data_IF_680827247427
#
_entry.id   IF_680827247427
#
_cell.length_a   1.000
_cell.length_b   1.000
_cell.length_c   1.000
_cell.angle_alpha   90.00
_cell.angle_beta   90.00
_cell.angle_gamma   90.00
#
_symmetry.space_group_name_H-M   'P 1'
#
loop_
_entity.id
_entity.type
_entity.pdbx_description
1 polymer ?
#
# COMPACT_ATOMS: atom_id res chain seq x y z
N UNK A 1 -35.26 -49.75 31.38
CA UNK A 1 -34.05 -49.65 30.44
C UNK A 1 -33.60 -48.81 29.67
N UNK A 2 -33.32 -47.50 30.34
CA UNK A 2 -33.17 -46.28 30.15
C UNK A 2 -32.05 -45.44 28.87
N UNK A 3 -31.61 -45.59 27.91
CA UNK A 3 -30.46 -45.11 27.69
C UNK A 3 -29.84 -44.12 28.00
N UNK A 4 -28.39 -43.77 28.14
CA UNK A 4 -27.66 -42.77 28.58
C UNK A 4 -27.88 -41.89 27.78
N UNK A 5 -28.82 -40.60 28.90
CA UNK A 5 -28.47 -39.75 27.47
C UNK A 5 -27.18 -39.08 27.08
N UNK A 6 -27.37 -38.41 26.32
CA UNK A 6 -26.35 -38.02 25.57
C UNK A 6 -26.51 -36.78 25.65
N UNK A 7 -25.90 -35.76 27.21
CA UNK A 7 -25.89 -34.65 27.57
C UNK A 7 -24.11 -34.59 26.83
N UNK A 8 -24.33 -33.41 26.58
CA UNK A 8 -23.18 -32.89 25.59
C UNK A 8 -21.82 -31.98 26.61
N UNK A 9 -20.58 -32.63 26.66
CA UNK A 9 -19.51 -32.30 27.25
C UNK A 9 -19.45 -31.20 26.50
N UNK A 10 -19.53 -29.92 26.69
CA UNK A 10 -18.78 -28.70 25.92
C UNK A 10 -17.86 -28.21 27.59
N UNK A 11 -17.15 -28.07 27.25
CA UNK A 11 -15.86 -27.44 28.26
C UNK A 11 -16.37 -26.32 28.65
N UNK A 12 -16.48 -25.98 29.98
CA UNK A 12 -17.09 -24.72 30.76
C UNK A 12 -15.83 -23.54 30.25
N UNK A 13 -14.09 -23.81 29.93
CA UNK A 13 -13.65 -23.26 28.87
C UNK A 13 -14.50 -22.69 27.92
N UNK A 14 -14.47 -22.82 26.86
CA UNK A 14 -15.41 -23.37 25.85
C UNK A 14 -16.42 -21.88 25.78
N UNK A 15 -17.63 -21.96 26.76
CA UNK A 15 -19.01 -21.35 27.41
C UNK A 15 -18.16 -19.98 27.60
N UNK A 16 -17.02 -20.05 28.22
CA UNK A 16 -16.47 -18.49 28.64
C UNK A 16 -15.42 -17.92 27.24
N UNK A 17 -14.96 -18.82 26.69
CA UNK A 17 -14.58 -17.78 25.37
C UNK A 17 -15.57 -17.38 24.31
N UNK A 18 -17.24 -18.34 24.66
CA UNK A 18 -18.19 -17.96 23.55
C UNK A 18 -18.76 -16.63 23.98
N UNK A 19 -18.94 -16.70 25.80
CA UNK A 19 -19.14 -15.44 26.49
C UNK A 19 -18.59 -14.41 26.45
N UNK A 20 -17.68 -14.41 26.18
CA UNK A 20 -16.18 -13.46 25.90
C UNK A 20 -16.36 -12.86 24.60
N UNK A 21 -16.50 -13.49 23.39
CA UNK A 21 -16.96 -13.17 21.89
C UNK A 21 -17.86 -12.33 22.12
N UNK A 22 -19.14 -13.15 22.63
CA UNK A 22 -20.66 -11.92 22.66
C UNK A 22 -20.42 -10.73 23.19
N UNK A 23 -19.42 -10.64 24.14
CA UNK A 23 -19.41 -9.68 25.16
C UNK A 23 -18.61 -8.56 24.28
N UNK A 24 -17.55 -9.17 23.43
CA UNK A 24 -16.74 -8.29 22.68
C UNK A 24 -17.55 -7.90 20.98
N UNK A 25 -18.93 -8.43 20.67
CA UNK A 25 -19.24 -8.19 19.48
C UNK A 25 -20.22 -7.42 20.12
N UNK A 26 -20.61 -7.28 21.66
CA UNK A 26 -21.90 -5.96 21.57
C UNK A 26 -21.12 -5.01 22.27
N UNK A 27 -19.92 -4.77 22.34
CA UNK A 27 -19.26 -3.53 23.04
C UNK A 27 -18.70 -3.36 21.75
N UNK A 28 -18.32 -3.73 21.11
CA UNK A 28 -17.93 -3.15 19.31
C UNK A 28 -19.69 -2.62 18.15
N UNK A 29 -20.68 -3.03 18.70
CA UNK A 29 -21.62 -2.64 18.31
C UNK A 29 -22.06 -1.38 18.81
N UNK A 30 -21.95 -1.10 19.88
CA UNK A 30 -22.23 -0.12 20.91
C UNK A 30 -21.50 1.43 20.23
N UNK A 31 -19.57 0.94 20.55
CA UNK A 31 -18.94 2.16 20.12
C UNK A 31 -19.15 1.99 18.25
N UNK A 32 -19.68 1.13 17.24
CA UNK A 32 -20.27 1.62 16.18
C UNK A 32 -20.66 2.64 16.10
N UNK A 33 -22.03 2.51 17.03
CA UNK A 33 -22.85 3.13 16.87
C UNK A 33 -22.65 4.64 17.49
N UNK A 34 -22.09 4.56 18.37
CA UNK A 34 -21.47 6.28 19.45
C UNK A 34 -20.29 6.95 18.05
N UNK A 35 -19.74 6.02 17.18
CA UNK A 35 -18.99 6.41 16.17
C UNK A 35 -20.06 7.43 15.29
N UNK A 36 -20.99 7.33 15.23
CA UNK A 36 -21.97 7.80 14.14
C UNK A 36 -21.70 9.79 14.16
N UNK A 37 -22.28 10.33 16.19
CA UNK A 37 -21.43 11.18 16.03
C UNK A 37 -20.70 11.74 16.10
N UNK A 38 -19.47 11.34 16.55
CA UNK A 38 -17.94 11.53 16.88
C UNK A 38 -17.69 12.22 15.30
N UNK A 39 -17.10 13.23 15.30
CA UNK A 39 -16.51 13.77 14.43
C UNK A 39 -15.13 13.26 13.82
N UNK A 40 -15.07 13.04 12.03
CA UNK A 40 -14.10 12.70 11.74
C UNK A 40 -12.08 13.46 12.06
N UNK A 41 -11.54 12.03 13.11
CA UNK A 41 -10.90 12.72 14.03
C UNK A 41 -9.85 12.88 12.76
N UNK A 42 -9.07 12.02 11.85
CA UNK A 42 -8.26 12.29 10.76
C UNK A 42 -8.77 11.22 9.23
N UNK A 43 -8.00 11.56 8.20
CA UNK A 43 -8.20 10.65 7.14
C UNK A 43 -7.12 10.12 6.38
N UNK A 44 -7.12 9.03 6.25
CA UNK A 44 -6.04 8.30 5.09
C UNK A 44 -6.40 8.06 3.54
N UNK A 45 -5.26 8.10 2.71
CA UNK A 45 -5.29 6.86 1.94
C UNK A 45 -3.99 6.36 2.18
N UNK A 46 -4.90 4.90 1.55
CA UNK A 46 -4.62 4.11 1.83
C UNK A 46 -3.19 3.45 0.78
N UNK A 47 -2.09 3.07 0.73
CA UNK A 47 -1.20 2.06 0.18
C UNK A 47 -0.63 0.54 -0.17
N UNK A 48 -1.32 0.17 0.44
CA UNK A 48 -1.62 -1.14 0.05
C UNK A 48 -2.64 -1.65 -0.03
N UNK A 49 -3.54 -2.83 -0.15
CA UNK A 49 -4.89 -3.63 0.23
C UNK A 49 -4.95 -4.24 1.14
N UNK A 50 -6.29 -4.78 1.69
CA UNK A 50 -6.91 -5.12 2.61
C UNK A 50 -8.16 -5.84 2.34
N UNK A 51 -8.10 -7.13 2.14
CA UNK A 51 -9.33 -7.98 2.09
C UNK A 51 -9.47 -8.75 3.35
N UNK A 52 -10.83 -8.01 4.17
CA UNK A 52 -11.65 -8.72 5.24
C UNK A 52 -11.82 -10.18 5.46
N UNK A 53 -12.04 -10.79 4.13
CA UNK A 53 -12.45 -12.14 4.00
C UNK A 53 -11.45 -13.10 4.83
N UNK A 54 -9.53 -12.74 4.14
CA UNK A 54 -8.84 -13.46 4.39
C UNK A 54 -8.02 -13.02 5.83
N UNK A 55 -8.18 -11.54 5.81
CA UNK A 55 -7.15 -11.09 6.73
C UNK A 55 -8.20 -10.61 7.78
N UNK A 56 -9.76 -10.24 8.42
CA UNK A 56 -9.87 -9.67 9.09
C UNK A 56 -10.59 -10.93 10.05
N UNK A 57 -10.45 -11.96 10.32
CA UNK A 57 -11.10 -13.28 10.95
C UNK A 57 -11.68 -12.94 12.31
N UNK A 58 -10.36 -11.51 12.84
CA UNK A 58 -10.20 -11.30 14.10
C UNK A 58 -10.79 -9.72 14.16
N UNK A 59 -11.51 -9.58 13.68
CA UNK A 59 -11.96 -8.39 13.77
C UNK A 59 -13.44 -8.55 14.69
N UNK A 60 -13.78 -7.47 15.41
CA UNK A 60 -14.69 -7.34 16.97
C UNK A 60 -15.84 -7.23 16.16
N UNK A 61 -16.45 -7.33 14.64
CA UNK A 61 -17.47 -7.62 13.71
C UNK A 61 -17.17 -7.85 12.16
N UNK A 62 -17.25 -9.33 11.89
CA UNK A 62 -17.04 -9.77 10.50
C UNK A 62 -17.58 -9.18 9.40
N UNK A 63 -18.99 -9.05 10.08
CA UNK A 63 -19.95 -8.79 8.54
C UNK A 63 -19.75 -6.65 8.51
N UNK A 64 -19.09 -6.10 10.13
CA UNK A 64 -18.74 -4.57 9.63
C UNK A 64 -17.01 -4.32 9.33
N UNK A 65 -16.64 -5.55 8.52
CA UNK A 65 -15.08 -5.22 8.14
C UNK A 65 -14.86 -4.59 6.90
N UNK A 66 -14.34 -3.60 6.88
CA UNK A 66 -13.53 -3.06 5.16
C UNK A 66 -12.89 -3.85 4.14
N UNK A 67 -12.58 -4.15 3.30
CA UNK A 67 -12.24 -4.55 2.41
C UNK A 67 -11.83 -3.17 1.52
N UNK A 68 -10.18 -3.12 0.81
CA UNK A 68 -10.04 -1.82 0.48
C UNK A 68 -8.86 -1.95 -0.63
N UNK A 69 -8.43 -1.50 -1.77
CA UNK A 69 -7.93 -1.54 -2.94
C UNK A 69 -6.62 -0.57 -2.44
N UNK A 70 -5.69 -0.39 -3.07
CA UNK A 70 -4.67 0.69 -2.78
C UNK A 70 -5.13 2.41 -3.22
N UNK A 71 -4.49 3.63 -3.05
CA UNK A 71 -4.89 4.59 -3.06
C UNK A 71 -6.32 4.70 -3.19
N UNK A 72 -7.16 4.26 -2.24
CA UNK A 72 -8.71 4.51 -1.45
C UNK A 72 -8.59 5.60 -0.34
N UNK A 73 -9.62 6.40 0.21
CA UNK A 73 -9.88 7.25 1.21
C UNK A 73 -10.60 6.71 2.32
N UNK A 74 -10.01 6.86 3.63
CA UNK A 74 -10.71 6.46 4.65
C UNK A 74 -10.94 7.56 5.82
N UNK A 75 -11.94 7.61 6.28
CA UNK A 75 -12.58 9.23 7.03
C UNK A 75 -11.96 7.71 8.16
N UNK A 76 -11.41 8.71 9.73
CA UNK A 76 -11.44 7.47 10.65
C UNK A 76 -12.42 8.40 12.42
N UNK A 77 -13.04 7.83 12.43
CA UNK A 77 -14.21 8.35 13.70
C UNK A 77 -13.40 8.45 15.09
N UNK A 78 -12.68 7.20 15.42
CA UNK A 78 -12.04 6.68 16.69
C UNK A 78 -11.12 5.43 16.36
N UNK A 79 -10.39 5.14 17.26
CA UNK A 79 -9.84 3.78 17.71
C UNK A 79 -10.59 2.97 18.74
N UNK A 80 -10.45 1.92 18.05
CA UNK A 80 -11.48 1.16 18.86
C UNK A 80 -10.50 0.58 19.97
N UNK A 81 -9.08 -0.55 19.29
CA UNK A 81 -8.68 -1.24 19.76
C UNK A 81 -6.97 -0.72 19.41
N UNK A 82 -5.60 -1.80 19.38
CA UNK A 82 -4.58 -1.99 18.89
C UNK A 82 -4.64 -1.92 17.36
N UNK A 83 -5.64 -3.03 16.85
CA UNK A 83 -5.64 -3.69 15.43
C UNK A 83 -6.73 -2.70 14.82
N UNK A 84 -7.73 -2.26 15.29
CA UNK A 84 -8.63 -1.97 15.01
C UNK A 84 -9.25 -0.30 14.86
N UNK A 85 -9.77 0.21 14.05
CA UNK A 85 -10.25 1.54 13.92
C UNK A 85 -11.83 1.29 13.49
N UNK A 86 -12.24 2.50 14.30
CA UNK A 86 -13.75 2.90 13.65
C UNK A 86 -13.83 3.68 12.71
N UNK A 87 -14.31 3.96 11.63
CA UNK A 87 -14.55 4.86 10.11
C UNK A 87 -15.23 4.54 8.85
N UNK A 88 -15.13 5.02 7.53
CA UNK A 88 -15.88 4.57 6.51
C UNK A 88 -15.06 4.64 5.38
N UNK A 89 -14.87 4.33 4.28
CA UNK A 89 -14.60 4.52 3.65
C UNK A 89 -15.37 5.79 2.72
N UNK A 90 -14.36 6.47 1.59
CA UNK A 90 -14.98 7.57 0.83
C UNK A 90 -15.74 7.27 -0.01
N UNK A 91 -16.72 7.18 0.34
CA UNK A 91 -18.10 6.87 -0.77
C UNK A 91 -19.20 7.51 -0.02
N UNK A 92 -20.28 7.74 -1.02
CA UNK A 92 -21.70 8.27 -1.06
C UNK A 92 -22.01 6.62 -0.27
N UNK A 93 -23.19 6.85 0.72
CA UNK A 93 -23.98 5.66 1.26
C UNK A 93 -22.65 4.49 1.96
N UNK A 94 -21.76 4.61 2.03
CA UNK A 94 -20.61 3.38 3.01
C UNK A 94 -21.13 3.97 4.19
N UNK A 95 -21.44 2.47 5.23
CA UNK A 95 -21.38 2.56 6.64
C UNK A 95 -20.37 2.84 7.40
N UNK A 96 -20.14 3.35 9.02
CA UNK A 96 -19.50 2.81 9.59
C UNK A 96 -18.90 1.54 9.74
N UNK A 97 -17.78 1.19 9.87
CA UNK A 97 -16.99 -0.05 9.71
C UNK A 97 -15.63 -0.33 11.06
N UNK A 98 -15.16 -1.46 10.72
CA UNK A 98 -13.82 -1.72 11.58
C UNK A 98 -13.10 -1.30 10.20
N UNK A 99 -11.52 -0.43 10.55
CA UNK A 99 -10.58 -0.37 9.60
C UNK A 99 -9.22 -1.07 10.10
N UNK A 100 -8.93 -2.04 9.85
CA UNK A 100 -7.37 -2.25 10.45
C UNK A 100 -6.29 -1.09 10.83
N UNK A 101 -5.63 -0.84 11.75
CA UNK A 101 -4.79 0.10 12.46
C UNK A 101 -3.58 -0.05 11.65
N UNK A 102 -2.88 0.76 11.25
CA UNK A 102 -1.17 0.59 10.57
C UNK A 102 -0.73 -0.28 11.65
N UNK A 103 -0.30 -0.26 12.40
CA UNK A 103 -0.38 -1.77 13.41
C UNK A 103 -0.37 -3.22 12.59
N UNK A 104 -1.40 -3.55 12.77
CA UNK A 104 -2.26 -4.39 12.08
C UNK A 104 -1.48 -4.96 10.58
N UNK A 105 -1.46 -4.01 9.99
CA UNK A 105 -1.44 -3.77 8.63
C UNK A 105 0.19 -4.21 8.45
N UNK A 106 0.48 -3.91 9.20
CA UNK A 106 2.21 -3.71 9.04
C UNK A 106 2.71 -5.14 9.57
N UNK A 107 1.87 -5.64 10.68
CA UNK A 107 2.10 -7.45 11.46
C UNK A 107 1.55 -8.61 9.89
N UNK A 108 0.25 -8.02 9.57
CA UNK A 108 0.04 -8.47 8.01
C UNK A 108 1.23 -8.61 7.16
N UNK A 109 1.37 -7.59 6.93
CA UNK A 109 2.64 -7.52 5.55
C UNK A 109 3.69 -8.05 6.25
N UNK A 110 4.61 -8.78 7.29
CA UNK A 110 5.61 -9.27 7.66
C UNK A 110 5.65 -10.52 7.48
N UNK A 111 3.82 -11.35 7.58
CA UNK A 111 3.63 -12.85 7.08
C UNK A 111 3.38 -12.71 5.82
N UNK A 112 2.96 -11.78 5.06
CA UNK A 112 2.53 -12.14 3.47
C UNK A 112 4.09 -12.10 2.77
N UNK A 113 5.31 -11.58 2.97
CA UNK A 113 6.26 -11.78 2.57
C UNK A 113 6.86 -12.42 3.06
N UNK A 114 7.48 -13.44 1.85
CA UNK A 114 8.80 -14.33 1.66
C UNK A 114 9.76 -14.09 1.99
N UNK A 115 10.23 -14.46 3.12
CA UNK A 115 12.05 -14.20 3.30
C UNK A 115 12.45 -14.75 2.38
N UNK A 116 13.15 -14.64 1.74
CA UNK A 116 13.59 -14.81 0.62
C UNK A 116 15.66 -15.73 1.29
N UNK A 117 15.55 -15.36 2.83
CA UNK A 117 16.82 -15.53 3.52
C UNK A 117 16.78 -16.85 4.28
N UNK A 118 16.29 -17.86 3.63
CA UNK A 118 15.90 -19.37 4.23
C UNK A 118 17.24 -19.81 2.81
N UNK A 119 18.27 -19.90 2.57
CA UNK A 119 19.16 -20.68 1.83
C UNK A 119 20.69 -21.08 2.35
N UNK A 120 20.25 -22.07 3.81
CA UNK A 120 21.30 -22.17 4.87
C UNK A 120 21.15 -23.43 5.73
N UNK A 121 20.10 -24.57 5.07
CA UNK A 121 20.69 -25.68 5.18
C UNK A 121 20.11 -27.11 4.54
N UNK A 122 21.65 -27.61 4.14
CA UNK A 122 22.07 -28.44 3.62
C UNK A 122 22.07 -29.82 4.53
N UNK A 123 20.88 -30.69 4.01
CA UNK A 123 21.10 -32.12 4.23
C UNK A 123 21.85 -33.00 3.27
N UNK A 124 23.04 -33.43 3.61
CA UNK A 124 23.73 -34.13 2.56
C UNK A 124 23.73 -35.25 2.22
N UNK A 125 23.40 -35.85 1.29
CA UNK A 125 23.33 -37.06 0.43
C UNK A 125 22.25 -38.22 1.07
N UNK A 126 21.45 -38.66 0.14
CA UNK A 126 22.32 -40.32 -0.81
C UNK A 126 21.47 -40.60 -1.94
N UNK A 127 21.96 -41.12 -2.83
CA UNK A 127 21.62 -41.10 -4.10
C UNK A 127 20.66 -42.34 -4.65
N UNK A 128 19.59 -42.01 -5.42
CA UNK A 128 19.10 -43.07 -6.33
C UNK A 128 18.94 -42.93 -7.68
N UNK A 129 19.65 -43.70 -8.43
CA UNK A 129 19.17 -43.73 -9.74
C UNK A 129 18.23 -45.19 -9.89
N UNK A 130 17.12 -44.66 -10.79
CA UNK A 130 16.57 -45.28 -11.91
C UNK A 130 16.27 -44.83 -13.08
N UNK A 131 16.29 -45.57 -14.25
CA UNK A 131 16.70 -45.12 -16.03
C UNK A 131 15.96 -45.78 -16.73
N UNK A 132 15.81 -44.82 -17.80
CA UNK A 132 15.21 -45.18 -18.97
C UNK A 132 13.49 -44.98 -19.36
N UNK A 133 13.22 -44.33 -20.11
CA UNK A 133 12.84 -44.78 -21.54
C UNK A 133 12.74 -44.10 -22.33
N UNK A 134 13.17 -44.44 -23.68
CA UNK A 134 13.37 -43.73 -25.04
C UNK A 134 12.02 -43.18 -26.31
N UNK A 135 12.44 -42.52 -26.83
CA UNK A 135 11.25 -43.11 -28.04
C UNK A 135 11.61 -41.76 -28.68
N UNK A 136 12.30 -41.39 -29.96
CA UNK A 136 12.25 -40.35 -30.83
C UNK A 136 11.53 -40.94 -31.87
N UNK A 137 11.02 -40.22 -33.34
CA UNK A 137 12.17 -39.81 -34.49
C UNK A 137 11.43 -38.78 -35.19
N UNK A 138 12.46 -38.31 -35.87
CA UNK A 138 13.07 -37.45 -36.67
C UNK A 138 11.86 -36.61 -37.42
N UNK A 139 12.45 -34.82 -37.51
CA UNK A 139 13.11 -34.72 -38.71
C UNK A 139 11.81 -34.33 -40.10
N UNK A 140 11.34 -33.30 -40.51
CA UNK A 140 11.28 -32.98 -41.90
C UNK A 140 11.99 -31.86 -42.18
N UNK A 141 13.33 -31.74 -43.41
CA UNK A 141 13.36 -30.67 -43.90
C UNK A 141 13.37 -29.78 -45.22
N UNK A 142 13.26 -28.25 -45.58
CA UNK A 142 13.58 -27.99 -47.09
C UNK A 142 13.64 -26.69 -47.05
N UNK A 143 14.14 -25.80 -48.51
CA UNK A 143 14.04 -24.71 -48.61
C UNK A 143 13.92 -24.58 -50.67
N UNK A 144 13.80 -23.29 -51.30
CA UNK A 144 14.37 -22.23 -51.07
C UNK A 144 13.31 -21.05 -50.33
N UNK A 145 12.96 -20.34 -51.70
CA UNK A 145 13.63 -19.63 -52.95
C UNK A 145 13.10 -18.00 -53.15
N UNK A 146 13.04 -17.01 -54.00
CA UNK A 146 14.39 -17.01 -54.77
C UNK A 146 14.81 -15.74 -54.81
N UNK A 147 15.69 -14.74 -55.63
CA UNK A 147 15.90 -13.30 -55.88
C UNK A 147 15.35 -12.86 -56.74
N UNK A 148 15.02 -11.16 -57.03
CA UNK A 148 15.51 -11.01 -58.23
C UNK A 148 15.85 -8.95 -58.01
N UNK A 149 16.81 -8.16 -58.57
CA UNK A 149 17.22 -6.67 -58.19
C UNK A 149 18.30 -6.57 -59.53
N UNK A 150 18.69 -5.71 -59.99
CA UNK A 150 18.69 -3.94 -59.34
C UNK A 150 17.85 -2.90 -60.25
N UNK A 151 18.35 -2.15 -60.62
CA UNK A 151 19.60 -1.28 -61.06
C UNK A 151 19.24 -0.08 -59.96
N UNK A 152 20.18 1.14 -59.69
CA UNK A 152 21.40 1.69 -60.89
C UNK A 152 22.31 2.34 -59.56
N UNK A 153 22.84 3.63 -60.15
CA UNK A 153 24.18 3.84 -59.48
C UNK A 153 24.43 5.55 -60.44
N UNK A 154 25.27 6.41 -59.88
CA UNK A 154 26.44 6.28 -59.06
C UNK A 154 27.05 7.55 -58.08
N UNK A 155 28.11 6.80 -57.20
CA UNK A 155 28.72 7.71 -56.33
C UNK A 155 28.56 7.88 -54.92
N UNK A 156 29.32 8.47 -53.83
CA UNK A 156 30.78 8.63 -53.36
C UNK A 156 30.62 9.07 -52.14
N UNK A 157 31.72 8.78 -51.80
CA UNK A 157 33.34 8.75 -51.61
C UNK A 157 33.98 7.78 -50.57
N UNK A 158 35.07 8.13 -49.68
CA UNK A 158 35.79 7.75 -48.79
C UNK A 158 36.93 8.40 -47.86
N UNK A 159 37.76 8.62 -47.12
CA UNK A 159 37.83 7.12 -46.60
C UNK A 159 38.49 6.72 -45.05
N UNK A 160 38.42 5.62 -44.95
CA UNK A 160 39.84 5.07 -43.73
C UNK A 160 39.54 4.92 -42.44
N UNK A 161 39.87 3.57 -42.14
CA UNK A 161 40.47 3.40 -40.64
C UNK A 161 40.07 3.87 -39.30
N UNK A 162 39.96 3.40 -37.99
CA UNK A 162 41.35 2.09 -37.70
C UNK A 162 40.94 0.99 -36.63
N UNK A 163 41.23 -0.18 -36.23
CA UNK A 163 40.92 -1.30 -35.54
C UNK A 163 41.71 -1.12 -34.20
N UNK A 164 41.03 -1.60 -33.18
CA UNK A 164 41.80 -1.81 -32.18
C UNK A 164 41.06 -3.32 -31.24
N UNK A 165 42.19 -4.40 -30.73
CA UNK A 165 41.64 -5.24 -30.00
C UNK A 165 41.77 -5.15 -28.69
N UNK A 166 40.40 -5.94 -28.13
CA UNK A 166 40.16 -5.75 -26.75
C UNK A 166 40.24 -7.20 -25.81
N UNK A 167 41.12 -7.52 -25.25
CA UNK A 167 40.56 -8.97 -24.68
C UNK A 167 39.59 -9.93 -24.22
N UNK A 168 38.75 -10.86 -24.37
CA UNK A 168 37.71 -11.68 -23.57
C UNK A 168 38.02 -11.69 -22.50
N UNK A 169 37.14 -11.33 -20.87
CA UNK A 169 37.46 -12.29 -19.54
C UNK A 169 35.64 -12.23 -19.38
N UNK A 170 35.11 -13.53 -18.62
CA UNK A 170 33.84 -13.94 -18.08
C UNK A 170 33.56 -13.67 -16.99
N UNK A 171 32.04 -13.77 -17.12
CA UNK A 171 31.36 -14.25 -16.17
C UNK A 171 30.79 -12.55 -15.23
N UNK A 172 29.86 -11.67 -16.15
CA UNK A 172 28.66 -10.75 -16.19
C UNK A 172 27.52 -10.73 -14.54
N UNK A 173 28.69 -10.95 -13.53
CA UNK A 173 27.99 -10.78 -12.09
C UNK A 173 27.46 -9.58 -11.99
N UNK A 174 25.79 -9.61 -12.49
CA UNK A 174 24.39 -8.54 -12.32
C UNK A 174 24.93 -8.22 -10.63
N UNK A 175 25.24 -7.08 -10.21
CA UNK A 175 25.03 -6.81 -8.88
C UNK A 175 23.98 -6.17 -8.82
N UNK A 176 23.07 -6.96 -8.13
CA UNK A 176 22.03 -7.01 -7.66
C UNK A 176 21.78 -5.19 -7.31
N UNK A 177 21.22 -4.67 -7.23
CA UNK A 177 21.29 -2.83 -7.30
C UNK A 177 20.37 -3.02 -5.64
N UNK A 178 21.12 -3.08 -4.86
CA UNK A 178 20.82 -3.20 -3.35
C UNK A 178 19.96 -1.75 -2.50
N UNK A 179 19.87 -1.28 -3.73
CA UNK A 179 18.59 -0.05 -3.62
C UNK A 179 17.08 -1.23 -2.92
N UNK A 180 17.24 -1.72 -1.99
CA UNK A 180 15.66 -1.58 -1.39
C UNK A 180 15.09 -0.59 -1.05
N UNK A 181 14.08 -0.52 -1.97
CA UNK A 181 12.95 0.61 -2.39
C UNK A 181 12.26 1.28 -1.51
N UNK A 182 12.48 2.08 -0.52
CA UNK A 182 11.93 1.90 1.06
C UNK A 182 10.39 1.57 0.79
N UNK A 183 9.98 0.88 1.50
CA UNK A 183 8.40 0.46 1.57
C UNK A 183 7.39 1.71 2.14
N UNK A 184 6.65 1.79 1.23
CA UNK A 184 5.61 3.09 2.10
C UNK A 184 4.53 2.30 3.34
N UNK A 185 4.82 3.65 4.22
CA UNK A 185 3.51 2.92 5.44
C UNK A 185 1.93 3.07 4.76
N UNK A 186 1.78 1.86 5.51
CA UNK A 186 0.34 1.37 5.12
C UNK A 186 -0.71 2.31 4.73
N UNK A 187 -1.16 3.57 5.32
CA UNK A 187 -1.61 4.72 5.18
C UNK A 187 -0.73 5.88 5.04
N UNK A 188 -1.09 6.63 3.94
CA UNK A 188 -0.88 8.04 4.47
C UNK A 188 -1.56 9.47 4.75
N UNK A 189 -1.21 9.82 5.98
CA UNK A 189 -2.22 10.70 6.28
C UNK A 189 -2.60 11.89 5.42
N UNK A 190 -3.96 12.21 5.17
CA UNK A 190 -4.13 13.32 4.16
C UNK A 190 -5.59 14.33 4.78
N UNK A 191 -5.59 15.35 3.95
CA UNK A 191 -6.83 16.07 4.37
C UNK A 191 -7.93 15.55 4.00
N UNK A 192 -8.87 15.75 5.43
CA UNK A 192 -10.59 14.63 5.93
C UNK A 192 -11.07 15.73 4.10
N UNK A 193 -11.27 16.47 4.32
CA UNK A 193 -11.61 17.01 3.02
C UNK A 193 -10.43 17.76 2.18
N UNK A 194 -10.63 17.04 1.01
CA UNK A 194 -9.63 17.06 -0.14
C UNK A 194 -9.74 18.55 -0.47
N UNK A 195 -8.12 19.43 -1.21
CA UNK A 195 -8.61 20.41 -1.42
C UNK A 195 -8.80 20.48 -3.20
N UNK A 196 -9.80 21.46 -3.57
CA UNK A 196 -10.00 21.00 -5.00
C UNK A 196 -9.15 22.62 -5.58
N UNK A 197 -8.28 22.16 -6.86
CA UNK A 197 -7.04 22.82 -7.04
C UNK A 197 -7.93 23.39 -9.08
N UNK A 198 -7.90 24.61 -9.04
CA UNK A 198 -7.72 24.59 -10.46
C UNK A 198 -6.67 24.98 -11.14
N UNK A 199 -6.60 24.82 -12.22
CA UNK A 199 -5.14 24.19 -13.04
C UNK A 199 -5.90 24.86 -14.81
N UNK A 200 -4.94 26.27 -15.31
CA UNK A 200 -5.47 26.03 -16.89
C UNK A 200 -6.29 27.07 -16.70
N UNK A 201 -6.60 27.87 -18.17
CA UNK A 201 -6.43 26.88 -19.71
C UNK A 201 -5.25 27.10 -20.09
N UNK A 202 -4.16 28.08 -19.84
CA UNK A 202 -2.77 28.62 -20.00
C UNK A 202 -2.08 28.81 -18.53
N UNK A 203 -0.71 29.12 -18.60
CA UNK A 203 0.11 29.26 -17.71
C UNK A 203 -0.79 30.24 -16.43
N UNK A 204 -0.74 30.24 -15.37
CA UNK A 204 -1.21 31.54 -14.39
C UNK A 204 -0.25 33.01 -14.63
N UNK A 205 -1.30 33.98 -14.09
CA UNK A 205 -0.46 35.37 -14.47
C UNK A 205 -0.39 35.87 -15.82
N UNK A 206 -1.62 34.78 -16.78
CA UNK A 206 -2.14 35.56 -17.99
C UNK A 206 -3.31 36.30 -17.76
N UNK A 207 -3.32 37.22 -17.99
CA UNK A 207 -4.56 38.00 -17.94
C UNK A 207 -6.20 37.14 -18.38
N UNK A 208 -6.26 36.10 -19.46
CA UNK A 208 -6.82 35.61 -19.96
C UNK A 208 -7.27 34.10 -18.79
N UNK A 209 -6.27 33.86 -18.25
CA UNK A 209 -6.20 32.48 -17.28
C UNK A 209 -6.90 33.25 -15.89
N UNK A 210 -6.11 34.07 -15.44
CA UNK A 210 -6.51 34.31 -14.44
C UNK A 210 -7.77 35.11 -14.22
N UNK A 211 -8.37 35.88 -15.03
CA UNK A 211 -9.97 36.16 -15.25
C UNK A 211 -11.10 34.69 -15.47
N UNK A 212 -10.72 33.87 -16.10
CA UNK A 212 -11.56 32.88 -16.14
C UNK A 212 -11.49 31.83 -14.62
N UNK A 213 -9.95 31.91 -13.86
CA UNK A 213 -9.82 31.15 -13.00
C UNK A 213 -10.90 31.59 -11.80
N UNK A 214 -10.68 33.21 -12.04
CA UNK A 214 -11.50 34.40 -11.28
C UNK A 214 -12.82 33.99 -11.38
N UNK A 215 -13.60 33.42 -12.40
CA UNK A 215 -15.00 33.37 -12.39
C UNK A 215 -15.24 31.88 -12.18
N UNK A 216 -14.73 31.50 -12.49
CA UNK A 216 -15.18 30.22 -11.34
C UNK A 216 -15.00 30.01 -9.97
N UNK A 217 -14.17 30.83 -9.64
CA UNK A 217 -14.25 31.00 -8.27
C UNK A 217 -15.24 31.79 -7.28
N UNK A 218 -15.21 32.65 -8.44
CA UNK A 218 -16.86 33.59 -7.96
C UNK A 218 -17.72 32.52 -8.15
N UNK A 219 -18.06 31.94 -9.12
CA UNK A 219 -19.00 31.15 -9.52
C UNK A 219 -19.08 29.80 -7.93
N UNK A 220 -18.59 29.31 -7.93
CA UNK A 220 -17.84 28.55 -6.66
C UNK A 220 -18.42 28.81 -5.08
N UNK A 221 -18.16 30.04 -5.04
CA UNK A 221 -18.06 31.04 -3.62
C UNK A 221 -19.44 31.09 -3.34
N UNK A 222 -20.22 31.24 -4.40
CA UNK A 222 -21.31 31.72 -4.40
C UNK A 222 -22.88 30.34 -4.74
N UNK A 223 -22.16 29.25 -5.08
CA UNK A 223 -22.61 28.07 -5.29
C UNK A 223 -22.96 27.05 -3.98
N UNK A 224 -21.57 27.34 -3.18
CA UNK A 224 -21.15 26.90 -1.94
C UNK A 224 -20.78 27.52 -0.60
N UNK A 225 -22.22 29.05 -0.87
CA UNK A 225 -21.89 29.62 0.37
C UNK A 225 -21.49 28.75 1.55
N UNK A 226 -20.89 29.39 2.74
CA UNK A 226 -21.06 28.95 4.13
C UNK A 226 -20.53 27.38 4.26
N UNK A 227 -20.38 26.68 2.59
CA UNK A 227 -19.76 25.45 3.03
C UNK A 227 -18.46 24.92 1.89
N UNK A 228 -17.36 26.29 1.52
CA UNK A 228 -16.11 26.16 0.67
C UNK A 228 -16.01 27.78 1.38
N UNK A 229 -14.30 27.12 1.86
CA UNK A 229 -13.37 28.28 2.09
C UNK A 229 -12.61 28.07 0.63
N UNK A 230 -12.48 29.32 0.35
CA UNK A 230 -11.02 29.87 -0.81
C UNK A 230 -10.35 30.76 -0.37
N UNK A 231 -8.56 30.16 -0.96
CA UNK A 231 -7.40 30.93 -0.12
C UNK A 231 -6.25 30.97 -0.90
N UNK A 232 -6.13 32.01 -1.13
CA UNK A 232 -4.88 32.53 -2.13
C UNK A 232 -3.77 31.65 -1.44
N UNK A 233 -2.73 30.92 -2.00
CA UNK A 233 -1.67 30.13 -1.73
C UNK A 233 -0.68 31.12 -2.19
N UNK A 234 0.18 31.79 -2.00
CA UNK A 234 1.18 32.30 -2.02
C UNK A 234 2.59 31.57 -1.96
N UNK A 235 3.24 30.33 -1.17
CA UNK A 235 4.39 29.57 -1.67
C UNK A 235 4.13 28.76 -2.31
N UNK A 236 5.22 27.92 -2.91
CA UNK A 236 5.05 27.19 -3.74
C UNK A 236 4.81 25.47 -2.72
N UNK A 237 3.99 25.33 -3.01
CA UNK A 237 3.74 23.68 -2.48
C UNK A 237 4.03 22.52 -2.81
N UNK A 238 4.53 22.33 -3.98
CA UNK A 238 5.19 20.88 -5.18
C UNK A 238 6.09 20.80 -4.22
N UNK A 239 7.25 21.31 -3.37
CA UNK A 239 8.37 21.50 -2.46
C UNK A 239 7.65 20.45 -1.57
N UNK A 240 6.58 20.93 -0.57
CA UNK A 240 5.92 19.85 0.51
C UNK A 240 5.94 18.41 -0.01
N UNK A 241 6.05 18.20 -0.80
CA UNK A 241 5.38 16.50 -0.76
C UNK A 241 6.69 15.79 -1.29
N UNK A 242 8.28 16.31 -0.98
CA UNK A 242 8.96 16.04 -0.87
C UNK A 242 9.65 15.77 0.11
N UNK A 243 9.10 16.60 1.39
CA UNK A 243 9.84 16.77 2.99
C UNK A 243 8.36 15.36 3.61
N UNK A 244 7.66 15.17 3.31
CA UNK A 244 6.68 14.02 3.85
C UNK A 244 7.72 12.75 3.30
N UNK A 245 7.92 12.47 2.32
CA UNK A 245 8.30 11.22 1.90
C UNK A 245 9.33 10.89 2.27
N UNK A 246 10.24 11.91 3.02
CA UNK A 246 11.71 12.33 3.44
C UNK A 246 11.26 11.90 5.00
N UNK A 247 10.32 12.22 5.69
CA UNK A 247 10.11 12.14 6.83
C UNK A 247 9.60 10.92 7.88
N UNK A 248 9.22 9.97 6.02
CA UNK A 248 8.45 8.90 6.40
C UNK A 248 9.48 7.46 6.31
N UNK A 249 11.04 8.10 5.54
CA UNK A 249 11.96 7.35 6.21
C UNK A 249 12.57 7.55 7.06
N UNK A 250 12.90 8.59 7.36
CA UNK A 250 13.81 9.15 8.94
C UNK A 250 13.25 8.58 10.24
N UNK A 251 12.26 7.77 10.50
CA UNK A 251 11.83 7.01 11.55
C UNK A 251 12.11 5.96 11.86
N UNK A 252 13.53 6.24 11.90
CA UNK A 252 14.49 4.73 12.77
C UNK A 252 14.99 5.85 13.99
N UNK A 253 14.25 5.22 15.22
CA UNK A 253 14.86 5.78 16.08
C UNK A 253 13.92 7.62 16.32
N UNK A 254 13.94 8.21 17.71
CA UNK A 254 14.60 7.93 19.32
C UNK A 254 14.11 6.92 19.69
N UNK A 255 14.49 6.29 20.41
CA UNK A 255 14.89 5.87 21.42
C UNK A 255 15.31 6.66 23.06
N UNK A 256 14.67 6.76 23.99
CA UNK A 256 15.19 6.83 25.00
C UNK A 256 15.94 8.27 25.35
N UNK A 257 15.14 9.52 25.60
CA UNK A 257 15.24 11.09 26.01
C UNK A 257 14.11 11.25 27.00
N UNK A 258 13.58 10.64 27.89
CA UNK A 258 12.79 11.17 29.36
C UNK A 258 13.06 10.69 30.35
N UNK A 259 14.16 10.72 31.12
CA UNK A 259 14.10 10.38 32.71
C UNK A 259 15.57 11.27 33.07
N UNK A 260 15.45 11.46 34.57
CA UNK A 260 16.36 12.23 35.22
C UNK A 260 16.75 13.47 34.42
N UNK A 261 15.79 14.52 35.14
CA UNK A 261 15.81 15.43 35.70
C UNK A 261 15.34 15.65 37.42
N UNK A 262 16.57 15.28 38.14
CA UNK A 262 15.89 14.64 39.80
C UNK A 262 16.03 16.70 40.03
N UNK A 263 15.35 17.09 41.40
CA UNK A 263 15.52 18.10 42.11
C UNK A 263 16.58 18.12 43.24
N UNK A 264 17.16 19.40 42.89
CA UNK A 264 17.84 19.79 44.30
C UNK A 264 18.78 20.53 43.05
N UNK A 265 19.36 21.95 44.33
CA UNK A 265 18.45 22.14 44.96
C UNK A 265 19.15 23.85 45.20
N UNK A 266 18.37 24.76 45.99
CA UNK A 266 18.88 26.02 46.50
C UNK A 266 17.89 26.53 47.58
N UNK A 267 17.94 25.78 48.53
CA UNK A 267 18.22 26.49 50.27
C UNK A 267 18.45 25.16 51.03
#
# INVERSE_FOLDING_TARGET
NDGPSTESLYSDDDSLYEQQRRELENAALVELELAKSKPVCFSVKTNMAFDANLNGYDSPLLDKTVSFAPKEFLHIKTKFDQNWWIGRQVRIGAPLCFIPSAAKLDFIRGHMMPTTDFSAMNPNGTNFQTAANENEPEAFENQEENETVPPTTPGLAGPKKNVTIHPSAPGGAKRKNLFKKAELPPYEIVPIMRPVVIIGPALKGYEVTDLMQKAMFDFIKKHFENRVIISRVSYDISVAKRLTSLQALDKKGPLERNRNRQIGGLS
#
